data_IF_626601287150
#
_entry.id   IF_626601287150
#
_cell.length_a   1.000
_cell.length_b   1.000
_cell.length_c   1.000
_cell.angle_alpha   90.00
_cell.angle_beta   90.00
_cell.angle_gamma   90.00
#
_symmetry.space_group_name_H-M   'P 1'
#
loop_
_entity.id
_entity.type
_entity.pdbx_description
1 polymer ?
#
# COMPACT_ATOMS: atom_id res chain seq x y z
N UNK A 1 26.87 -9.09 9.71
CA UNK A 1 26.24 -9.83 9.13
C UNK A 1 25.34 -10.73 9.28
N UNK A 2 23.75 -10.42 9.35
CA UNK A 2 22.44 -10.66 9.91
C UNK A 2 22.67 -12.38 9.55
N UNK A 3 22.05 -12.94 10.87
CA UNK A 3 21.72 -14.26 10.86
C UNK A 3 20.55 -14.91 11.50
N UNK A 4 20.31 -15.80 11.24
CA UNK A 4 18.97 -16.43 12.08
C UNK A 4 18.85 -16.50 13.36
N UNK A 5 19.99 -16.91 14.02
CA UNK A 5 19.71 -16.22 15.53
C UNK A 5 19.82 -14.90 15.80
N UNK A 6 20.37 -14.19 14.87
CA UNK A 6 20.41 -12.30 15.59
C UNK A 6 18.77 -11.82 14.57
N UNK A 7 18.37 -12.57 13.94
CA UNK A 7 17.07 -12.27 13.83
C UNK A 7 16.20 -12.95 14.52
N UNK A 8 15.75 -13.57 15.26
CA UNK A 8 14.94 -14.22 16.21
C UNK A 8 15.21 -13.40 17.29
N UNK A 9 16.46 -12.94 17.52
CA UNK A 9 16.48 -12.29 18.91
C UNK A 9 15.83 -10.85 18.67
N UNK A 10 15.86 -10.02 17.58
CA UNK A 10 15.14 -8.51 17.29
C UNK A 10 14.02 -8.87 17.13
N UNK A 11 13.75 -9.94 16.33
CA UNK A 11 12.19 -10.18 16.21
C UNK A 11 11.34 -11.19 16.69
N UNK A 12 11.59 -11.27 17.97
CA UNK A 12 10.94 -12.13 19.07
C UNK A 12 9.55 -12.63 18.68
N UNK A 13 8.83 -11.84 17.48
CA UNK A 13 7.39 -12.24 17.60
C UNK A 13 6.96 -12.89 15.76
N UNK A 14 8.33 -13.04 15.35
CA UNK A 14 8.24 -13.66 14.12
C UNK A 14 7.57 -13.03 12.99
N UNK A 15 7.68 -11.39 12.71
CA UNK A 15 7.38 -10.94 11.83
C UNK A 15 7.54 -11.13 10.58
N UNK A 16 8.88 -11.64 10.21
CA UNK A 16 9.47 -12.00 9.14
C UNK A 16 9.03 -13.21 8.64
N UNK A 17 8.51 -14.08 9.85
CA UNK A 17 7.83 -15.59 8.78
C UNK A 17 6.48 -15.12 8.69
N UNK A 18 5.75 -13.93 8.90
CA UNK A 18 4.65 -13.78 8.41
C UNK A 18 4.95 -12.71 6.77
N UNK A 19 5.93 -12.18 6.61
CA UNK A 19 5.79 -11.52 5.04
C UNK A 19 6.71 -12.77 4.80
N UNK A 20 7.42 -13.85 4.89
CA UNK A 20 8.09 -14.71 4.38
C UNK A 20 6.94 -15.66 3.52
N UNK A 21 5.41 -15.57 3.86
CA UNK A 21 4.51 -16.33 3.50
C UNK A 21 3.52 -15.24 2.75
N UNK A 22 3.78 -14.13 2.32
CA UNK A 22 3.06 -12.71 1.62
C UNK A 22 2.38 -13.34 0.11
N UNK A 23 3.56 -14.47 -0.51
CA UNK A 23 2.69 -14.70 -1.78
C UNK A 23 1.42 -15.67 -1.96
N UNK A 24 1.92 -16.90 -1.02
CA UNK A 24 0.95 -17.61 -0.32
C UNK A 24 -0.29 -17.48 0.34
N UNK A 25 -0.51 -16.45 1.38
CA UNK A 25 -1.42 -15.65 1.75
C UNK A 25 -2.19 -14.68 0.89
N UNK A 26 -1.55 -14.00 -0.37
CA UNK A 26 -1.77 -13.27 -1.50
C UNK A 26 -2.54 -14.32 -2.40
N UNK A 27 -2.00 -15.61 -2.63
CA UNK A 27 -2.71 -16.24 -3.63
C UNK A 27 -4.32 -17.01 -2.94
N UNK A 28 -3.87 -17.67 -1.87
CA UNK A 28 -5.26 -18.00 -1.29
C UNK A 28 -6.47 -16.88 -0.83
N UNK A 29 -5.63 -15.93 -0.87
CA UNK A 29 -6.87 -14.69 -0.33
C UNK A 29 -7.72 -14.62 -2.08
N UNK A 30 -6.85 -14.38 -3.14
CA UNK A 30 -7.75 -13.79 -4.36
C UNK A 30 -8.36 -15.74 -4.48
N UNK A 31 -7.98 -16.78 -4.26
CA UNK A 31 -8.62 -17.69 -5.28
C UNK A 31 -9.57 -18.10 -4.11
N UNK A 32 -10.24 -17.58 -3.02
CA UNK A 32 -10.80 -18.24 -2.01
C UNK A 32 -12.33 -17.63 -2.32
N UNK A 33 -13.62 -18.53 -2.07
CA UNK A 33 -14.56 -18.51 -2.26
C UNK A 33 -15.48 -17.44 -2.05
N UNK A 34 -14.90 -16.12 -2.40
CA UNK A 34 -15.75 -14.59 -1.64
C UNK A 34 -16.56 -14.24 -3.15
N UNK A 35 -17.97 -14.27 -2.95
CA UNK A 35 -19.09 -13.98 -3.89
C UNK A 35 -18.43 -12.29 -4.23
N UNK A 36 -18.51 -12.35 -5.53
CA UNK A 36 -17.86 -11.01 -6.22
C UNK A 36 -19.49 -10.16 -5.85
N UNK A 37 -18.87 -8.48 -5.47
CA UNK A 37 -20.27 -7.94 -5.48
C UNK A 37 -20.27 -6.08 -6.49
N UNK A 38 -21.12 -6.35 -7.20
CA UNK A 38 -22.18 -5.33 -8.20
C UNK A 38 -22.82 -4.27 -8.06
N UNK A 39 -22.35 -3.09 -7.93
CA UNK A 39 -23.24 -1.69 -7.78
C UNK A 39 -23.67 -1.11 -9.58
N UNK A 40 -25.33 -0.58 -9.16
CA UNK A 40 -25.39 -0.23 -9.99
C UNK A 40 -24.96 1.53 -10.30
N UNK A 41 -24.33 2.48 -11.55
CA UNK A 41 -24.74 3.55 -11.07
C UNK A 41 -23.70 4.72 -10.49
N UNK A 42 -22.62 3.73 -9.96
CA UNK A 42 -21.79 3.99 -9.54
C UNK A 42 -21.27 5.36 -10.26
N UNK A 43 -20.96 6.58 -9.43
CA UNK A 43 -20.19 7.68 -10.01
C UNK A 43 -19.10 7.90 -9.14
N UNK A 44 -19.35 7.52 -7.80
CA UNK A 44 -18.26 8.13 -6.63
C UNK A 44 -17.45 6.73 -6.28
N UNK A 45 -16.15 6.64 -5.28
CA UNK A 45 -15.99 5.68 -4.85
C UNK A 45 -15.11 6.02 -4.04
N UNK A 46 -15.43 6.10 -2.11
CA UNK A 46 -14.77 6.84 -0.80
C UNK A 46 -13.88 5.13 -0.65
N UNK A 47 -13.04 5.30 -0.26
CA UNK A 47 -12.24 4.23 -0.10
C UNK A 47 -11.88 4.77 1.45
N UNK A 48 -12.11 4.07 2.66
CA UNK A 48 -12.20 4.07 4.15
C UNK A 48 -11.09 3.39 4.45
N UNK A 49 -10.00 3.67 5.52
CA UNK A 49 -9.32 3.06 6.27
C UNK A 49 -7.51 3.85 6.75
N UNK A 50 -7.56 3.13 7.70
CA UNK A 50 -6.41 4.14 8.63
C UNK A 50 -5.14 3.09 8.35
N UNK A 51 -3.72 3.76 8.66
CA UNK A 51 -2.41 2.89 8.61
C UNK A 51 -2.13 1.79 7.69
N UNK A 52 -2.23 0.62 7.78
CA UNK A 52 -2.23 -0.11 6.74
C UNK A 52 -3.36 -0.34 5.56
N UNK A 53 -4.33 -0.52 6.21
CA UNK A 53 -5.75 -0.02 5.92
C UNK A 53 -5.95 0.50 5.02
N UNK A 54 -5.14 2.24 5.24
CA UNK A 54 -5.21 3.44 4.70
C UNK A 54 -4.22 2.85 3.14
N UNK A 55 -3.33 2.25 3.61
CA UNK A 55 -2.41 2.27 2.32
C UNK A 55 -3.25 0.75 1.29
N UNK A 56 -3.93 -0.13 1.24
CA UNK A 56 -4.81 -1.01 0.90
C UNK A 56 -5.65 -0.01 0.11
N UNK A 57 -6.12 1.07 0.54
CA UNK A 57 -7.24 2.26 -0.05
C UNK A 57 -6.13 2.63 -1.37
N UNK A 58 -5.14 3.01 -0.41
CA UNK A 58 -4.80 4.15 -1.56
C UNK A 58 -4.11 3.47 -3.23
N UNK A 59 -3.97 1.87 -2.73
CA UNK A 59 -3.54 0.97 -3.71
C UNK A 59 -4.70 0.91 -4.53
N UNK A 60 -6.22 0.55 -3.95
CA UNK A 60 -7.47 0.10 -4.67
C UNK A 60 -7.82 1.97 -5.63
N UNK A 61 -7.29 3.01 -5.06
CA UNK A 61 -7.62 4.06 -5.22
C UNK A 61 -6.62 5.01 -6.63
N UNK A 62 -5.57 4.35 -6.47
CA UNK A 62 -4.11 4.14 -7.64
C UNK A 62 -4.80 3.06 -9.51
N UNK A 63 -5.33 2.43 -8.68
CA UNK A 63 -5.57 1.26 -9.62
C UNK A 63 -7.09 1.93 -10.67
N UNK A 64 -8.28 2.56 -9.36
CA UNK A 64 -9.24 3.23 -9.55
C UNK A 64 -8.77 4.86 -10.86
N UNK A 65 -7.67 4.81 -10.38
CA UNK A 65 -7.16 6.91 -11.07
C UNK A 65 -7.20 6.33 -12.63
N UNK A 66 -6.94 5.42 -13.44
CA UNK A 66 -7.52 4.62 -15.05
C UNK A 66 -8.84 4.32 -15.08
N UNK A 67 -9.64 4.87 -14.59
CA UNK A 67 -11.10 5.17 -14.83
C UNK A 67 -11.61 6.11 -15.06
N UNK A 68 -13.09 6.57 -15.68
CA UNK A 68 -13.87 7.66 -15.39
C UNK A 68 -13.94 7.82 -13.72
N UNK A 69 -14.44 6.96 -12.87
CA UNK A 69 -15.01 7.36 -11.24
C UNK A 69 -14.43 7.70 -10.98
N UNK A 70 -14.73 9.01 -10.19
CA UNK A 70 -14.56 9.93 -8.68
C UNK A 70 -13.70 9.22 -7.70
N UNK A 71 -12.47 9.00 -7.36
CA UNK A 71 -12.01 8.16 -6.22
C UNK A 71 -11.39 9.38 -5.13
N UNK A 72 -12.46 8.96 -3.98
CA UNK A 72 -11.45 9.87 -2.65
C UNK A 72 -10.98 8.79 -1.49
N UNK A 73 -9.64 8.37 -0.84
CA UNK A 73 -9.28 8.35 0.22
C UNK A 73 -9.38 9.24 1.52
N UNK A 74 -10.59 8.42 2.50
CA UNK A 74 -10.07 9.13 3.59
C UNK A 74 -9.38 8.36 4.48
N UNK A 75 -8.56 8.98 5.27
CA UNK A 75 -7.93 8.73 6.44
C UNK A 75 -8.53 9.92 7.72
N UNK A 76 -9.51 9.70 8.47
CA UNK A 76 -10.03 10.25 9.36
C UNK A 76 -11.35 9.99 9.60
N UNK A 77 -12.27 10.65 10.51
CA UNK A 77 -13.45 11.07 10.74
C UNK A 77 -14.33 11.04 10.17
N UNK A 78 -14.95 12.02 8.71
CA UNK A 78 -15.62 12.88 7.84
C UNK A 78 -15.32 12.03 6.66
N UNK A 79 -16.86 11.96 6.68
CA UNK A 79 -17.59 11.51 4.76
C UNK A 79 -17.27 13.01 4.66
N UNK A 80 -17.25 13.06 3.08
CA UNK A 80 -16.80 13.61 2.42
C UNK A 80 -18.03 14.07 1.90
N UNK A 81 -18.62 15.22 1.78
CA UNK A 81 -19.96 15.89 1.62
C UNK A 81 -20.43 15.77 0.22
N UNK A 82 -19.70 15.21 -0.73
CA UNK A 82 -19.71 14.91 -2.09
C UNK A 82 -20.48 13.31 -1.97
N UNK A 83 -20.79 12.86 -0.94
CA UNK A 83 -21.21 11.42 -1.16
C UNK A 83 -22.58 11.84 -0.73
N UNK A 84 -23.06 10.84 -1.51
CA UNK A 84 -24.92 10.50 -1.75
C UNK A 84 -24.82 9.44 -2.53
N UNK A 85 -26.06 8.76 -2.57
CA UNK A 85 -27.00 7.62 -2.80
C UNK A 85 -26.08 6.82 -4.34
N UNK A 86 -24.81 7.44 -5.20
CA UNK A 86 -24.36 6.84 -6.12
C UNK A 86 -23.07 6.98 -5.61
N UNK A 87 -22.59 7.10 -4.20
CA UNK A 87 -21.67 6.56 -4.08
C UNK A 87 -21.10 5.64 -3.62
N UNK A 88 -20.31 4.43 -3.35
CA UNK A 88 -19.80 3.38 -2.75
C UNK A 88 -18.57 3.83 -1.91
N UNK A 89 -19.04 3.26 -0.88
CA UNK A 89 -17.92 3.51 0.23
C UNK A 89 -17.46 2.01 0.59
N UNK A 90 -16.19 2.10 0.55
CA UNK A 90 -15.68 0.77 0.50
C UNK A 90 -14.48 1.13 1.98
N UNK A 91 -15.06 -0.05 3.28
CA UNK A 91 -14.20 0.34 4.49
C UNK A 91 -13.46 -0.43 4.78
N UNK A 92 -12.41 -0.56 5.03
CA UNK A 92 -10.86 -1.69 5.56
C UNK A 92 -10.82 -1.20 6.33
N UNK A 93 -10.64 -2.45 7.20
CA UNK A 93 -10.28 -1.88 9.20
C UNK A 93 -9.89 -3.40 9.25
N UNK A 94 -8.30 -3.74 9.56
CA UNK A 94 -8.26 -5.81 10.00
C UNK A 94 -9.00 -5.48 10.85
N UNK A 95 -8.53 -4.87 11.88
CA UNK A 95 -9.09 -5.05 13.40
C UNK A 95 -10.62 -4.72 13.15
N UNK A 96 -11.73 -4.00 12.61
CA UNK A 96 -12.98 -3.76 12.76
C UNK A 96 -13.59 -3.21 13.91
N UNK A 97 -12.19 -2.65 14.60
CA UNK A 97 -12.66 -1.50 15.97
C UNK A 97 -12.00 0.02 15.19
N UNK A 98 -11.47 0.12 14.11
CA UNK A 98 -10.67 1.44 14.00
C UNK A 98 -12.05 2.54 13.99
N UNK A 99 -11.87 3.41 14.81
CA UNK A 99 -13.50 4.93 15.27
C UNK A 99 -13.39 5.38 14.00
N UNK A 100 -12.46 5.80 13.97
CA UNK A 100 -12.51 6.68 12.01
C UNK A 100 -13.37 5.91 10.89
N UNK A 101 -12.85 4.69 11.33
CA UNK A 101 -13.77 4.15 10.02
C UNK A 101 -15.05 3.98 9.93
N UNK A 102 -15.57 3.48 11.62
CA UNK A 102 -16.56 3.58 11.98
C UNK A 102 -17.20 5.06 11.83
N UNK A 103 -16.90 5.88 12.03
CA UNK A 103 -17.00 7.31 12.10
C UNK A 103 -18.13 7.62 10.72
N UNK A 104 -17.12 6.90 9.51
CA UNK A 104 -17.55 7.79 8.26
C UNK A 104 -18.26 6.46 7.79
N UNK A 105 -18.18 5.52 8.00
CA UNK A 105 -19.35 4.13 7.87
C UNK A 105 -20.55 4.54 8.23
N UNK A 106 -20.85 4.99 9.41
CA UNK A 106 -22.60 5.75 10.65
C UNK A 106 -22.44 6.53 9.56
N UNK A 107 -21.66 7.79 8.90
CA UNK A 107 -22.21 8.77 8.24
C UNK A 107 -22.51 8.65 6.55
N UNK A 108 -21.67 7.28 6.25
CA UNK A 108 -22.27 6.80 4.98
C UNK A 108 -23.55 6.74 4.84
N UNK A 109 -24.13 5.62 6.33
CA UNK A 109 -25.51 4.82 6.53
C UNK A 109 -26.23 6.25 6.13
N UNK A 110 -26.11 7.19 7.17
CA UNK A 110 -27.12 8.10 7.23
C UNK A 110 -27.02 9.19 5.83
N UNK A 111 -26.32 8.98 4.91
CA UNK A 111 -26.50 9.57 3.30
C UNK A 111 -27.06 8.49 2.68
N UNK A 112 -27.19 7.10 2.88
CA UNK A 112 -27.34 6.33 1.66
C UNK A 112 -26.99 6.15 0.42
N UNK A 113 -25.47 6.10 0.75
CA UNK A 113 -24.88 5.27 0.11
C UNK A 113 -24.70 3.95 -0.02
N UNK A 114 -24.39 3.24 -1.08
CA UNK A 114 -23.93 1.67 -1.18
C UNK A 114 -22.96 1.70 -0.01
N UNK A 115 -22.64 0.77 0.39
CA UNK A 115 -21.45 0.12 1.26
C UNK A 115 -20.65 -1.09 1.31
N UNK A 116 -19.79 -1.58 1.08
CA UNK A 116 -19.01 -2.69 1.39
C UNK A 116 -18.17 -2.96 2.05
N UNK A 117 -17.52 -3.41 3.19
CA UNK A 117 -16.78 -3.43 4.33
C UNK A 117 -16.19 -4.76 3.91
N UNK A 118 -14.67 -4.70 4.69
CA UNK A 118 -13.89 -5.69 4.53
C UNK A 118 -13.14 -5.78 6.12
N UNK A 119 -13.26 -6.60 6.56
CA UNK A 119 -12.43 -6.84 8.62
C UNK A 119 -12.50 -8.04 9.07
N UNK A 120 -11.51 -7.97 10.13
CA UNK A 120 -11.82 -9.75 10.70
C UNK A 120 -12.56 -9.97 11.55
N UNK A 121 -14.00 -9.19 11.59
CA UNK A 121 -14.45 -8.52 12.42
C UNK A 121 -14.55 -7.63 13.34
N UNK A 122 -15.27 -7.91 14.48
CA UNK A 122 -15.17 -6.34 15.42
C UNK A 122 -16.73 -5.63 15.26
N UNK A 123 -16.59 -4.14 15.59
CA UNK A 123 -17.64 -3.45 15.49
C UNK A 123 -18.09 -3.03 14.36
N UNK A 124 -17.56 -3.08 13.47
CA UNK A 124 -17.77 -3.00 11.83
C UNK A 124 -18.79 -4.08 11.43
N UNK A 125 -18.48 -5.73 11.48
CA UNK A 125 -19.17 -6.80 10.99
C UNK A 125 -20.56 -6.48 12.12
N UNK A 126 -20.51 -6.27 13.35
CA UNK A 126 -21.73 -5.85 14.11
C UNK A 126 -22.72 -4.96 13.08
N UNK A 127 -22.35 -3.52 13.08
CA UNK A 127 -22.57 -2.89 11.75
C UNK A 127 -23.55 -3.10 10.75
N UNK A 128 -22.60 -3.91 10.30
CA UNK A 128 -23.38 -4.46 9.10
C UNK A 128 -24.20 -5.42 9.02
N UNK A 129 -23.47 -6.56 9.92
CA UNK A 129 -24.75 -7.81 10.46
C UNK A 129 -26.43 -6.60 10.51
N UNK A 130 -26.24 -5.75 11.19
CA UNK A 130 -27.66 -4.79 12.14
C UNK A 130 -28.79 -4.70 10.72
N UNK A 131 -27.26 -3.77 10.00
CA UNK A 131 -28.18 -2.96 8.71
C UNK A 131 -28.03 -4.02 7.48
N UNK A 132 -28.08 -5.47 7.61
CA UNK A 132 -27.84 -6.39 6.34
C UNK A 132 -26.97 -5.31 5.21
N UNK A 133 -25.59 -4.66 5.36
CA UNK A 133 -24.67 -4.94 4.75
C UNK A 133 -23.79 -5.62 3.90
N UNK A 134 -22.84 -5.29 3.13
CA UNK A 134 -22.38 -6.14 2.33
C UNK A 134 -20.71 -6.21 3.27
N UNK A 135 -20.38 -7.10 4.25
CA UNK A 135 -19.46 -7.56 4.70
C UNK A 135 -18.42 -8.82 4.73
N UNK A 136 -17.58 -8.59 4.62
CA UNK A 136 -16.38 -9.82 4.23
C UNK A 136 -15.07 -9.65 5.35
N UNK A 137 -14.90 -10.89 5.85
CA UNK A 137 -14.69 -11.63 6.94
C UNK A 137 -13.59 -12.05 6.44
N UNK A 138 -12.51 -11.03 6.70
CA UNK A 138 -10.90 -11.13 5.97
C UNK A 138 -10.20 -11.88 7.53
N UNK A 139 -9.71 -13.30 7.64
CA UNK A 139 -8.78 -13.31 8.87
C UNK A 139 -7.73 -12.52 9.45
N UNK A 140 -7.12 -12.11 10.43
CA UNK A 140 -6.02 -11.41 10.65
C UNK A 140 -4.82 -12.18 11.07
N UNK A 141 -3.99 -12.08 10.16
CA UNK A 141 -2.51 -12.53 9.86
C UNK A 141 -1.49 -11.61 10.80
N UNK A 142 -1.24 -12.76 11.80
CA UNK A 142 -0.09 -11.94 13.15
C UNK A 142 -0.47 -10.81 13.31
N UNK A 143 -0.36 -9.95 12.53
CA UNK A 143 -0.58 -8.00 12.64
C UNK A 143 -1.30 -7.28 11.73
N UNK A 144 -2.13 -6.27 11.90
CA UNK A 144 -2.89 -5.55 10.85
C UNK A 144 -1.71 -5.17 9.49
N UNK A 145 -0.38 -5.22 9.96
CA UNK A 145 0.56 -4.87 8.77
C UNK A 145 0.62 -6.02 7.54
N UNK A 146 1.59 -7.48 8.47
CA UNK A 146 1.48 -8.12 8.22
C UNK A 146 -0.18 -8.58 7.26
N UNK A 147 -1.23 -8.58 7.93
CA UNK A 147 -2.67 -9.04 6.80
C UNK A 147 -2.54 -8.14 5.55
N UNK A 148 -1.78 -7.32 5.38
CA UNK A 148 -1.77 -6.25 4.15
C UNK A 148 -1.67 -7.24 2.69
N UNK A 149 -1.51 -8.11 2.38
CA UNK A 149 -2.20 -9.03 0.93
C UNK A 149 -3.05 -9.66 1.31
N UNK A 150 -3.27 -10.38 2.55
CA UNK A 150 -4.88 -11.10 2.39
C UNK A 150 -6.43 -10.50 2.27
N UNK A 151 -5.93 -8.79 2.80
CA UNK A 151 -6.73 -8.12 3.05
C UNK A 151 -6.66 -7.53 1.48
N UNK A 152 -5.75 -6.84 0.93
CA UNK A 152 -5.89 -6.29 -0.56
C UNK A 152 -6.41 -7.87 -1.55
N UNK A 153 -6.23 -8.66 -1.92
CA UNK A 153 -6.18 -9.60 -2.73
C UNK A 153 -7.19 -10.06 -2.64
N UNK A 154 -7.91 -10.68 -1.45
CA UNK A 154 -9.62 -10.64 -0.97
C UNK A 154 -10.72 -9.42 -1.67
N UNK A 155 -10.08 -7.88 -1.81
CA UNK A 155 -10.90 -6.93 -2.02
C UNK A 155 -10.54 -6.61 -3.56
N UNK A 156 -9.82 -6.87 -4.66
CA UNK A 156 -9.47 -7.22 -6.27
C UNK A 156 -10.32 -8.45 -6.48
N UNK A 157 -10.67 -9.54 -5.58
CA UNK A 157 -11.57 -10.74 -5.80
C UNK A 157 -12.68 -10.14 -5.23
N UNK A 158 -13.23 -10.03 -4.65
CA UNK A 158 -14.87 -8.92 -4.12
C UNK A 158 -15.25 -7.78 -5.18
N UNK A 159 -14.22 -6.90 -5.38
CA UNK A 159 -14.65 -6.05 -6.57
C UNK A 159 -13.99 -6.60 -8.01
N UNK A 160 -13.63 -7.49 -8.34
CA UNK A 160 -13.77 -7.89 -9.63
C UNK A 160 -14.19 -7.15 -10.65
N UNK A 161 -15.75 -6.95 -10.71
CA UNK A 161 -16.82 -6.46 -11.80
C UNK A 161 -16.74 -5.21 -11.33
N UNK A 162 -15.74 -4.24 -10.87
CA UNK A 162 -15.52 -2.79 -10.02
C UNK A 162 -14.20 -2.19 -11.25
N UNK A 163 -13.40 -3.00 -11.00
CA UNK A 163 -12.01 -2.80 -10.55
C UNK A 163 -11.41 -2.92 -12.45
N UNK A 164 -10.48 -2.09 -12.47
CA UNK A 164 -10.54 -1.89 -14.37
C UNK A 164 -8.94 -2.98 -13.74
N UNK A 165 -9.15 -3.85 -13.60
CA UNK A 165 -8.17 -5.39 -13.21
C UNK A 165 -8.65 -6.30 -13.79
N UNK A 166 -7.84 -7.02 -14.69
CA UNK A 166 -7.80 -8.49 -15.13
C UNK A 166 -7.43 -9.53 -14.39
N UNK A 167 -7.78 -10.73 -14.53
CA UNK A 167 -7.01 -12.29 -13.66
C UNK A 167 -5.32 -12.09 -14.21
N UNK A 168 -5.08 -11.40 -15.60
CA UNK A 168 -3.80 -11.97 -15.70
C UNK A 168 -2.72 -10.61 -15.35
N UNK A 169 -3.57 -9.37 -14.91
CA UNK A 169 -2.87 -8.75 -13.64
C UNK A 169 -2.35 -9.18 -12.38
N UNK A 170 -3.68 -9.72 -11.97
CA UNK A 170 -3.22 -10.32 -10.96
C UNK A 170 -2.34 -11.19 -10.43
N UNK A 171 -2.78 -12.44 -11.62
CA UNK A 171 -1.52 -12.94 -11.96
C UNK A 171 -0.21 -12.67 -11.76
N UNK A 172 0.04 -11.72 -12.92
CA UNK A 172 1.39 -11.13 -12.81
C UNK A 172 2.05 -10.59 -11.65
N UNK A 173 1.09 -9.85 -10.91
CA UNK A 173 1.49 -9.83 -9.44
C UNK A 173 1.97 -11.03 -8.47
N UNK A 174 0.99 -11.43 -8.54
CA UNK A 174 1.47 -12.69 -7.74
C UNK A 174 2.28 -13.49 -7.88
N UNK A 175 3.06 -13.71 -9.39
CA UNK A 175 4.21 -14.24 -9.64
C UNK A 175 5.65 -13.20 -9.52
N UNK A 176 5.11 -11.82 -9.60
CA UNK A 176 6.11 -10.86 -8.91
C UNK A 176 6.58 -10.98 -7.94
N UNK A 177 5.42 -10.83 -6.84
CA UNK A 177 5.54 -11.22 -5.28
C UNK A 177 6.37 -12.19 -4.87
N UNK A 178 5.86 -13.48 -5.18
CA UNK A 178 6.67 -14.81 -5.18
C UNK A 178 8.25 -15.02 -6.01
N UNK A 179 8.40 -14.20 -6.98
CA UNK A 179 9.98 -14.14 -7.74
C UNK A 179 10.66 -13.19 -6.15
N UNK A 180 9.89 -11.91 -5.92
CA UNK A 180 10.84 -11.23 -5.31
C UNK A 180 10.51 -11.60 -3.84
N UNK A 181 9.86 -12.17 -3.27
CA UNK A 181 10.26 -13.06 -1.70
C UNK A 181 11.29 -13.96 -2.12
N UNK A 182 11.27 -14.80 -3.17
CA UNK A 182 12.49 -15.96 -3.23
C UNK A 182 13.84 -15.20 -3.34
N UNK A 183 14.54 -13.63 -3.05
CA UNK A 183 15.04 -12.76 -3.08
C UNK A 183 15.35 -12.41 -1.79
N UNK A 184 14.35 -12.12 -1.23
CA UNK A 184 14.52 -10.75 0.19
C UNK A 184 14.31 -11.97 1.06
N UNK A 185 13.87 -12.99 1.33
CA UNK A 185 13.01 -13.87 2.41
C UNK A 185 14.01 -14.14 3.55
N UNK A 186 14.23 -14.76 4.43
CA UNK A 186 14.85 -15.10 5.36
C UNK A 186 15.69 -16.29 5.28
N UNK A 187 15.46 -16.84 4.23
CA UNK A 187 16.32 -18.11 3.77
C UNK A 187 17.31 -17.50 2.72
N UNK A 188 17.05 -16.63 2.51
CA UNK A 188 18.73 -15.61 1.70
C UNK A 188 19.35 -14.71 2.71
N UNK A 189 19.91 -14.28 3.55
CA UNK A 189 20.75 -13.85 4.77
C UNK A 189 21.96 -13.36 3.89
N UNK A 190 22.04 -13.62 2.52
CA UNK A 190 23.51 -13.62 2.12
C UNK A 190 23.34 -11.78 1.77
N UNK A 191 24.66 -11.89 0.61
CA UNK A 191 25.09 -10.21 0.35
C UNK A 191 24.16 -9.91 -1.27
N UNK A 192 23.88 -11.28 -1.70
CA UNK A 192 22.27 -11.09 -2.55
C UNK A 192 21.13 -10.88 -2.25
N UNK A 193 20.64 -10.63 -1.40
CA UNK A 193 19.38 -10.12 -0.93
C UNK A 193 19.64 -8.93 -1.01
N UNK A 194 19.00 -7.99 -1.73
CA UNK A 194 18.69 -6.46 -1.97
C UNK A 194 18.04 -5.74 -1.22
N UNK A 195 17.32 -6.59 -0.14
CA UNK A 195 16.48 -5.79 1.46
C UNK A 195 17.65 -5.35 2.64
N UNK A 196 18.28 -6.29 2.56
CA UNK A 196 19.90 -6.41 3.43
C UNK A 196 20.74 -5.29 2.97
N UNK A 197 21.18 -5.04 1.35
CA UNK A 197 21.25 -4.12 1.16
C UNK A 197 21.27 -2.85 1.42
N UNK A 198 20.05 -2.34 1.15
CA UNK A 198 19.18 -1.45 1.55
C UNK A 198 19.28 -0.91 2.97
N UNK A 199 19.18 -2.35 3.57
CA UNK A 199 18.78 -1.96 5.21
C UNK A 199 20.21 -1.52 5.74
N UNK A 200 21.62 -1.74 5.24
CA UNK A 200 22.62 -1.32 5.56
C UNK A 200 22.68 -0.15 5.18
N UNK A 201 22.54 0.23 3.79
CA UNK A 201 23.02 1.34 3.15
C UNK A 201 22.15 2.65 3.99
N UNK A 202 20.85 1.95 4.61
CA UNK A 202 19.99 3.40 5.40
C UNK A 202 20.93 3.93 6.51
N UNK A 203 21.83 5.12 6.37
CA UNK A 203 22.53 5.57 7.52
C UNK A 203 21.49 6.70 7.95
N UNK A 204 20.61 6.67 7.41
CA UNK A 204 19.77 8.43 8.12
C UNK A 204 18.22 8.57 7.72
N UNK A 205 18.13 9.52 7.58
CA UNK A 205 16.25 9.60 7.78
C UNK A 205 16.16 9.30 6.27
N UNK A 206 15.47 8.11 5.81
CA UNK A 206 14.68 7.85 4.21
C UNK A 206 14.32 8.97 4.02
N UNK A 207 14.57 9.88 2.51
CA UNK A 207 13.02 9.93 1.86
C UNK A 207 13.43 9.46 0.70
N UNK A 208 11.68 8.79 0.58
CA UNK A 208 10.81 8.30 -0.73
C UNK A 208 10.67 9.50 -1.76
N UNK A 209 11.16 9.58 -2.86
CA UNK A 209 10.90 10.03 -4.13
C UNK A 209 10.14 8.64 -4.72
N UNK A 210 8.92 9.69 -5.31
CA UNK A 210 7.78 8.05 -6.06
C UNK A 210 6.97 9.16 -7.25
N UNK A 211 6.66 8.34 -8.51
CA UNK A 211 6.11 9.02 -9.19
C UNK A 211 4.67 9.02 -9.11
N UNK A 212 3.71 10.28 -9.70
CA UNK A 212 2.20 9.61 -9.61
C UNK A 212 1.93 8.06 -10.22
N UNK A 213 1.02 7.75 -9.29
CA UNK A 213 0.68 5.85 -9.13
C UNK A 213 1.46 5.38 -8.37
N UNK A 214 2.90 5.25 -7.64
CA UNK A 214 3.15 4.82 -7.30
C UNK A 214 3.45 5.30 -5.45
N UNK A 215 2.93 6.41 -5.24
CA UNK A 215 2.71 6.65 -4.02
C UNK A 215 2.05 5.68 -2.63
N UNK A 216 1.17 4.70 -3.15
CA UNK A 216 1.22 3.64 -2.22
C UNK A 216 2.29 3.01 -1.89
N UNK A 217 3.13 2.48 -2.85
CA UNK A 217 4.23 1.76 -2.30
C UNK A 217 5.07 2.60 -1.48
N UNK A 218 5.41 3.86 -1.43
CA UNK A 218 5.69 5.17 -0.77
C UNK A 218 5.64 4.91 0.39
N UNK A 219 4.15 5.13 0.52
CA UNK A 219 3.09 5.06 2.00
C UNK A 219 3.61 3.73 2.65
N UNK A 220 3.40 2.40 1.42
CA UNK A 220 3.81 1.27 2.36
C UNK A 220 5.02 1.27 2.77
N UNK A 221 5.90 1.47 2.20
CA UNK A 221 7.20 1.55 2.71
C UNK A 221 7.71 2.65 4.14
N UNK A 222 7.14 3.25 4.03
CA UNK A 222 7.02 4.64 4.75
C UNK A 222 6.79 3.59 5.90
N UNK A 223 5.86 3.09 6.12
CA UNK A 223 4.64 2.72 7.65
C UNK A 223 5.42 1.65 7.77
N UNK A 224 6.31 1.10 6.97
CA UNK A 224 6.86 -0.56 7.76
C UNK A 224 7.97 0.04 8.49
N UNK A 225 8.67 0.80 7.52
CA UNK A 225 10.19 1.75 8.26
C UNK A 225 10.01 1.89 9.83
N UNK A 226 9.11 2.43 9.97
CA UNK A 226 8.09 3.61 10.61
C UNK A 226 7.85 2.34 11.89
N UNK A 227 6.68 1.72 11.35
CA UNK A 227 6.65 0.42 12.52
C UNK A 227 7.52 -0.75 13.13
N UNK A 228 8.20 -1.30 11.94
CA UNK A 228 9.30 -2.21 12.27
C UNK A 228 10.38 -2.10 12.82
N UNK A 229 11.62 -0.69 11.99
CA UNK A 229 12.57 -0.41 11.88
C UNK A 229 12.64 1.41 13.04
N UNK A 230 11.05 1.48 13.36
CA UNK A 230 11.04 2.56 14.37
C UNK A 230 11.85 3.34 13.93
N UNK A 231 12.19 4.30 12.90
CA UNK A 231 12.77 5.55 11.92
C UNK A 231 11.70 6.35 11.72
N UNK A 232 12.42 7.27 11.62
CA UNK A 232 11.13 8.49 10.30
C UNK A 232 11.84 8.40 9.52
N UNK A 233 10.75 8.27 8.63
CA UNK A 233 10.59 8.30 6.91
C UNK A 233 9.75 9.65 6.79
N UNK A 234 10.04 10.19 5.69
CA UNK A 234 9.97 11.15 4.19
C UNK A 234 9.24 10.65 3.25
N UNK A 235 8.31 11.38 2.27
CA UNK A 235 8.23 10.89 1.35
C UNK A 235 7.43 11.69 0.52
N UNK A 236 7.92 11.80 -0.91
CA UNK A 236 7.27 13.12 -1.19
C UNK A 236 7.36 12.79 -2.88
N UNK A 237 6.08 13.06 -3.80
CA UNK A 237 5.84 13.59 -5.23
C UNK A 237 7.45 14.07 -6.17
N UNK A 238 7.53 12.88 -7.09
CA UNK A 238 9.14 13.63 -7.69
C UNK A 238 9.19 15.19 -8.36
N UNK A 239 7.94 15.09 -8.78
CA UNK A 239 7.00 16.34 -9.57
C UNK A 239 7.26 17.34 -8.37
N UNK A 240 6.55 17.28 -7.51
CA UNK A 240 6.27 18.25 -6.50
C UNK A 240 7.65 18.74 -5.74
N UNK A 241 8.26 17.50 -5.68
CA UNK A 241 9.78 17.78 -4.82
C UNK A 241 10.83 18.75 -5.69
N UNK A 242 10.81 18.49 -7.55
CA UNK A 242 11.68 19.36 -7.94
C UNK A 242 10.89 20.79 -8.05
N UNK A 243 10.05 21.01 -7.85
CA UNK A 243 9.39 22.86 -7.21
C UNK A 243 10.23 23.37 -6.06
N UNK A 244 10.03 22.57 -5.08
CA UNK A 244 10.02 22.97 -3.57
C UNK A 244 11.30 22.61 -2.76
N UNK A 245 11.06 20.84 -2.98
CA UNK A 245 12.32 20.38 -1.93
C UNK A 245 13.56 20.26 -2.37
N UNK A 246 13.97 19.98 -3.82
CA UNK A 246 15.10 20.25 -4.59
C UNK A 246 16.26 20.79 -3.74
N UNK A 247 16.00 22.05 -3.34
CA UNK A 247 16.75 23.10 -2.56
C UNK A 247 17.26 22.89 -1.18
N UNK A 248 16.52 22.07 -0.51
CA UNK A 248 16.93 21.69 0.40
C UNK A 248 18.59 20.46 0.31
N UNK A 249 18.74 20.66 -0.75
CA UNK A 249 19.87 19.74 -0.49
C UNK A 249 21.22 20.64 -0.92
N UNK A 250 20.96 21.21 -0.92
CA UNK A 250 22.16 22.60 -1.41
C UNK A 250 23.14 22.65 0.41
N UNK A 251 22.67 22.18 1.56
CA UNK A 251 23.24 22.06 2.97
C UNK A 251 23.02 20.67 2.57
N UNK A 252 24.32 20.23 3.65
CA UNK A 252 24.59 19.07 4.04
C UNK A 252 23.33 18.45 5.39
N UNK A 253 23.15 17.51 5.22
CA UNK A 253 21.90 16.71 5.78
C UNK A 253 21.84 15.28 6.19
N UNK A 254 21.04 14.64 6.92
CA UNK A 254 21.05 13.24 7.32
C UNK A 254 20.34 12.55 6.71
N UNK A 255 19.61 13.36 5.35
CA UNK A 255 18.59 12.57 4.61
C UNK A 255 19.03 11.88 3.94
N UNK A 256 18.90 10.79 3.12
CA UNK A 256 19.35 9.53 2.42
C UNK A 256 17.69 9.55 1.34
N UNK A 257 18.42 9.39 0.17
CA UNK A 257 17.33 9.64 -0.98
C UNK A 257 17.54 8.19 -1.15
N UNK A 258 15.93 7.63 -1.76
CA UNK A 258 15.44 7.19 -2.30
C UNK A 258 14.61 6.97 -3.33
N UNK A 259 15.15 6.49 -4.63
CA UNK A 259 14.02 6.76 -5.92
C UNK A 259 13.08 5.55 -6.09
N UNK A 260 12.02 5.67 -5.78
CA UNK A 260 11.24 4.45 -6.36
C UNK A 260 10.42 4.66 -7.60
N UNK A 261 10.80 4.06 -8.85
CA UNK A 261 10.57 4.43 -10.21
C UNK A 261 9.79 3.29 -10.80
N UNK A 262 8.84 4.21 -11.44
CA UNK A 262 8.01 3.06 -12.52
C UNK A 262 8.51 2.73 -13.76
N UNK A 263 8.31 1.78 -14.03
CA UNK A 263 8.91 1.20 -16.00
C UNK A 263 8.02 2.17 -16.63
N UNK A 264 6.73 2.58 -16.40
CA UNK A 264 5.52 2.91 -17.32
C UNK A 264 5.69 4.58 -17.18
N UNK A 265 6.54 5.01 -15.71
CA UNK A 265 6.53 6.22 -15.79
C UNK A 265 5.99 7.40 -17.13
N UNK A 266 5.20 8.23 -16.92
CA UNK A 266 5.56 9.53 -17.99
C UNK A 266 6.91 9.85 -18.09
N UNK A 267 7.03 10.08 -19.68
CA UNK A 267 8.22 10.36 -20.08
C UNK A 267 8.72 11.74 -19.51
N UNK A 268 8.14 12.25 -19.36
CA UNK A 268 9.09 13.92 -18.48
C UNK A 268 9.23 13.47 -16.95
N UNK A 269 8.49 12.42 -16.18
CA UNK A 269 8.88 12.08 -14.78
C UNK A 269 10.29 11.32 -15.33
N UNK A 270 10.57 10.33 -16.40
CA UNK A 270 11.27 9.44 -16.83
C UNK A 270 12.65 10.42 -16.55
N UNK A 271 12.56 11.61 -17.75
CA UNK A 271 13.36 13.38 -17.53
C UNK A 271 13.83 13.52 -16.62
N UNK A 272 12.74 13.88 -15.51
CA UNK A 272 12.92 14.14 -14.04
C UNK A 272 14.11 13.60 -13.33
N UNK A 273 13.95 11.90 -13.22
CA UNK A 273 14.42 11.10 -12.76
C UNK A 273 16.30 11.33 -13.08
N UNK A 274 16.29 11.44 -14.32
CA UNK A 274 17.99 11.76 -14.63
C UNK A 274 18.14 12.57 -14.59
N UNK A 275 17.58 13.75 -14.29
CA UNK A 275 17.91 15.27 -14.15
C UNK A 275 18.24 15.12 -12.49
N UNK A 276 17.35 14.23 -11.47
CA UNK A 276 17.71 14.25 -10.09
C UNK A 276 18.61 13.62 -9.78
N UNK A 277 19.34 12.36 -9.89
CA UNK A 277 20.26 11.85 -10.14
C UNK A 277 22.03 12.04 -10.67
N UNK A 278 21.92 13.69 -11.29
CA UNK A 278 22.85 14.07 -11.95
C UNK A 278 22.78 15.16 -11.21
N UNK A 279 21.86 15.86 -10.35
CA UNK A 279 22.06 16.52 -9.58
C UNK A 279 22.60 15.92 -8.25
N UNK A 280 22.25 14.91 -7.49
CA UNK A 280 22.81 13.92 -6.34
C UNK A 280 24.47 13.92 -6.68
N UNK A 281 24.14 13.54 -7.92
CA UNK A 281 26.37 12.90 -8.74
C UNK A 281 27.11 13.83 -8.49
N UNK A 282 26.24 15.24 -8.98
CA UNK A 282 27.34 16.32 -8.51
C UNK A 282 27.46 16.70 -7.26
N UNK A 283 26.63 16.43 -6.54
CA UNK A 283 26.64 17.31 -5.10
C UNK A 283 27.38 16.55 -4.04
N UNK A 284 28.11 14.91 -4.53
CA UNK A 284 28.50 13.55 -3.80
C UNK A 284 26.79 13.12 -2.83
N UNK A 285 26.02 12.98 -3.28
CA UNK A 285 24.64 12.99 -2.45
C UNK A 285 24.60 11.27 -2.83
N UNK A 286 24.69 9.77 -2.24
CA UNK A 286 24.91 8.55 -2.53
C UNK A 286 23.01 8.54 -2.37
N UNK A 287 22.50 8.18 -3.62
CA UNK A 287 20.84 7.88 -3.83
C UNK A 287 20.91 6.19 -3.93
N UNK A 288 19.91 5.87 -4.10
CA UNK A 288 19.66 4.51 -4.02
C UNK A 288 17.94 4.16 -5.33
N UNK A 289 18.20 3.57 -6.12
CA UNK A 289 17.08 3.33 -7.09
C UNK A 289 16.75 2.28 -7.14
N UNK A 290 15.52 2.15 -7.16
CA UNK A 290 14.64 0.77 -7.98
C UNK A 290 13.22 1.27 -8.65
N UNK A 291 13.16 0.32 -9.46
CA UNK A 291 12.18 0.20 -10.84
C UNK A 291 11.61 -0.65 -10.72
N UNK A 292 10.35 -0.63 -10.19
CA UNK A 292 8.80 -1.37 -10.50
C UNK A 292 8.57 -1.26 -11.69
N UNK A 293 8.18 -2.57 -12.17
CA UNK A 293 7.99 -2.61 -13.73
C UNK A 293 6.85 -2.35 -14.08
N UNK A 294 5.37 -2.49 -13.45
CA UNK A 294 4.22 -2.13 -13.48
C UNK A 294 3.02 -1.70 -12.53
N UNK A 295 2.05 -1.32 -13.11
CA UNK A 295 0.77 -1.46 -11.92
C UNK A 295 0.50 -1.85 -11.12
N UNK A 296 0.85 -3.55 -11.82
CA UNK A 296 0.51 -4.67 -10.73
C UNK A 296 1.23 -5.21 -10.32
N UNK A 297 2.77 -4.71 -9.76
CA UNK A 297 3.78 -4.57 -9.31
C UNK A 297 3.60 -3.47 -8.13
N UNK A 298 2.87 -2.63 -7.92
CA UNK A 298 2.21 -1.79 -6.67
C UNK A 298 1.95 -2.33 -5.78
N UNK A 299 1.50 -3.44 -6.32
CA UNK A 299 0.92 -4.25 -4.96
C UNK A 299 1.74 -5.34 -4.21
N UNK A 300 3.33 -4.91 -4.15
CA UNK A 300 4.27 -5.63 -3.82
C UNK A 300 5.28 -4.82 -2.73
N UNK A 301 5.22 -3.37 -2.66
CA UNK A 301 5.50 -2.53 -1.72
C UNK A 301 4.86 -2.86 -0.46
#
# INVERSE_FOLDING_TARGET
>A
MLDTDTLKKFDSSLMHEAYDKWPQLARSAYESELTAVSFDNIDHIILVGMGGSGAICEVISAILSKTQIHTSVVKGYHLPNTADSKTLVIAVSVSGNTIETISVLESALAKSCHIVSFSSGGKIQQICEDKNLAHFIIPQVHSPRASFPAFLYSILNVLSGILPTSDSDVAESLDALESLQKQISTTNLTTTNPALSIAEWISGIPMLYYPWGLEPAATRFKNSLQENAKIHVISEDIVEATHNGIVAWEKPSSVVPILIRGADDYIKTKSLWDLLENYFKERNIESVSYTHLTLPTILLV
#
